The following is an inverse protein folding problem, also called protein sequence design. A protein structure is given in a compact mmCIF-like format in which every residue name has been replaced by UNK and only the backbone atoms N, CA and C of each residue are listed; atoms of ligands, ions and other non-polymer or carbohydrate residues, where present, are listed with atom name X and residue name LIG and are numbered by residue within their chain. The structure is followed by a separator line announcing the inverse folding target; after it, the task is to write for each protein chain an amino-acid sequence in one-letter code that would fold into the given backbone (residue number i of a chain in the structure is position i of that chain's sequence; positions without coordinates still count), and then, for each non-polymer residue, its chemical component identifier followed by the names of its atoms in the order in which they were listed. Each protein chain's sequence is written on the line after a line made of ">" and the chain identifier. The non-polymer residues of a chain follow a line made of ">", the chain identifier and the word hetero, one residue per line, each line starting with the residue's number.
data_IF_775188187684
#
_entry.id   IF_775188187684
#
_cell.length_a   1.000
_cell.length_b   1.000
_cell.length_c   1.000
_cell.angle_alpha   90.00
_cell.angle_beta   90.00
_cell.angle_gamma   90.00
#
_symmetry.space_group_name_H-M   'P 1'
#
loop_
_entity.id
_entity.type
_entity.pdbx_description
1 polymer ?
#
# COMPACT_ATOMS: atom_id res chain seq x y z
N UNK A 1 -17.76 53.19 -23.25
CA UNK A 1 -18.07 51.56 -23.04
C UNK A 1 -16.99 51.05 -22.68
N UNK A 2 -16.82 50.22 -21.66
CA UNK A 2 -15.61 49.61 -21.05
C UNK A 2 -15.92 47.84 -21.33
N UNK A 3 -15.14 47.12 -22.19
CA UNK A 3 -15.30 45.78 -22.71
C UNK A 3 -14.43 45.23 -21.19
N UNK A 4 -15.58 44.33 -20.30
CA UNK A 4 -14.94 43.80 -18.82
C UNK A 4 -13.85 42.74 -20.09
N UNK A 5 -12.90 42.50 -19.51
CA UNK A 5 -12.10 41.75 -20.22
C UNK A 5 -12.45 39.84 -19.11
N UNK A 6 -12.46 38.89 -19.78
CA UNK A 6 -12.89 37.45 -19.14
C UNK A 6 -12.00 37.31 -17.90
N UNK A 7 -12.01 36.97 -16.49
CA UNK A 7 -11.19 36.48 -15.33
C UNK A 7 -10.91 35.34 -15.30
N UNK A 8 -9.95 34.45 -16.45
CA UNK A 8 -9.48 33.08 -16.32
C UNK A 8 -8.44 32.61 -15.46
N UNK A 9 -8.41 33.99 -14.40
CA UNK A 9 -7.52 32.86 -13.24
C UNK A 9 -8.10 32.05 -12.06
N UNK A 10 -9.45 32.08 -11.92
CA UNK A 10 -10.48 31.40 -10.88
C UNK A 10 -10.60 30.26 -11.23
N UNK A 11 -11.00 29.62 -12.23
CA UNK A 11 -11.12 28.47 -12.57
C UNK A 11 -9.61 27.54 -12.85
N UNK A 12 -9.11 28.07 -13.19
CA UNK A 12 -7.43 27.41 -12.56
C UNK A 12 -7.32 27.22 -11.38
N UNK A 13 -6.82 28.13 -10.58
CA UNK A 13 -6.72 28.05 -9.41
C UNK A 13 -7.30 27.26 -8.54
N UNK A 14 -9.08 27.03 -8.64
CA UNK A 14 -10.11 26.20 -7.80
C UNK A 14 -9.41 24.83 -8.39
N UNK A 15 -9.19 24.52 -9.39
CA UNK A 15 -8.56 23.11 -9.85
C UNK A 15 -7.66 22.71 -9.44
N UNK A 16 -6.50 23.75 -9.39
CA UNK A 16 -5.32 23.44 -8.44
C UNK A 16 -5.47 23.36 -6.89
N UNK A 17 -6.30 24.15 -6.35
CA UNK A 17 -6.80 23.94 -4.69
C UNK A 17 -7.31 22.30 -4.56
N UNK A 18 -8.10 21.94 -5.35
CA UNK A 18 -8.56 20.92 -5.51
C UNK A 18 -7.92 19.65 -5.47
N UNK A 19 -7.11 19.73 -6.55
CA UNK A 19 -5.92 18.84 -6.94
C UNK A 19 -4.73 18.75 -5.55
N UNK A 20 -3.95 20.44 -4.75
CA UNK A 20 -3.68 20.32 -3.58
C UNK A 20 -4.39 19.55 -2.73
N UNK A 21 -5.62 19.98 -2.51
CA UNK A 21 -6.35 19.25 -1.09
C UNK A 21 -6.45 17.58 -1.43
N UNK A 22 -6.42 16.94 -2.79
CA UNK A 22 -6.55 15.66 -3.07
C UNK A 22 -5.49 15.00 -2.37
N UNK A 23 -4.19 15.94 -3.47
CA UNK A 23 -2.66 15.21 -3.10
C UNK A 23 -2.59 15.30 -1.42
N UNK A 24 -2.94 16.22 -0.39
CA UNK A 24 -2.36 16.61 1.15
C UNK A 24 -3.22 15.67 1.85
N UNK A 25 -4.39 14.84 1.01
CA UNK A 25 -5.01 13.57 2.10
C UNK A 25 -4.72 11.93 1.46
N UNK A 26 -3.54 11.99 0.31
CA UNK A 26 -2.59 11.08 0.40
C UNK A 26 -1.79 10.78 1.64
N UNK A 27 -1.86 9.61 2.09
CA UNK A 27 -0.81 9.02 2.87
C UNK A 27 0.04 8.05 2.53
N UNK A 28 1.13 7.69 2.82
CA UNK A 28 1.92 6.79 2.69
C UNK A 28 2.80 6.58 4.07
N UNK A 29 2.51 5.13 4.69
CA UNK A 29 3.01 4.33 5.70
C UNK A 29 3.99 3.25 5.37
N UNK A 30 4.71 2.97 5.51
CA UNK A 30 5.97 1.90 6.10
C UNK A 30 5.59 1.49 7.17
N UNK A 31 5.72 -0.11 6.97
CA UNK A 31 5.59 -1.12 8.10
C UNK A 31 6.42 -2.24 8.15
N UNK A 32 7.18 -2.67 8.99
CA UNK A 32 8.17 -3.70 8.84
C UNK A 32 7.58 -4.77 10.13
N UNK A 33 7.59 -5.85 9.46
CA UNK A 33 7.30 -7.06 10.06
C UNK A 33 8.53 -7.97 10.28
N UNK A 34 8.99 -8.87 11.23
CA UNK A 34 9.77 -9.58 11.33
C UNK A 34 9.43 -10.90 11.05
N UNK A 35 9.98 -12.11 10.30
CA UNK A 35 9.17 -12.98 10.69
C UNK A 35 10.36 -14.83 10.77
N UNK A 36 10.05 -15.77 11.14
CA UNK A 36 10.61 -16.55 11.12
C UNK A 36 11.07 -17.53 10.05
N UNK A 37 12.25 -17.83 9.81
CA UNK A 37 12.95 -18.69 8.98
C UNK A 37 11.74 -20.01 8.82
N UNK A 38 11.40 -20.31 9.61
CA UNK A 38 10.35 -21.56 9.34
C UNK A 38 9.15 -21.27 9.44
N UNK A 39 8.51 -20.53 8.44
CA UNK A 39 6.92 -20.15 8.14
C UNK A 39 6.51 -20.69 7.13
N UNK A 40 4.82 -21.49 7.41
CA UNK A 40 4.79 -22.37 6.59
C UNK A 40 3.53 -21.73 5.45
N UNK A 41 3.29 -22.32 4.60
CA UNK A 41 2.22 -21.66 3.68
C UNK A 41 0.92 -21.40 4.86
N UNK A 42 0.38 -20.47 3.74
CA UNK A 42 -0.66 -19.81 4.60
C UNK A 42 -1.02 -19.23 6.22
N UNK A 43 0.70 -19.24 6.55
CA UNK A 43 1.01 -18.74 8.09
C UNK A 43 0.59 -17.32 7.86
N UNK A 44 0.15 -16.80 9.30
CA UNK A 44 -0.46 -15.47 9.44
C UNK A 44 0.81 -14.46 9.73
N UNK A 45 1.26 -13.64 8.81
CA UNK A 45 2.27 -12.25 9.14
C UNK A 45 1.89 -11.17 10.15
N UNK A 46 0.83 -10.63 9.79
CA UNK A 46 -0.24 -9.41 10.39
C UNK A 46 -1.41 -8.79 9.71
N UNK A 47 -1.88 -7.71 10.32
CA UNK A 47 -3.02 -6.95 9.76
C UNK A 47 -2.63 -5.49 9.34
N UNK A 48 -2.62 -5.70 8.07
CA UNK A 48 -2.31 -4.46 7.33
C UNK A 48 -3.42 -3.19 7.64
N UNK A 49 -4.91 -3.84 7.68
CA UNK A 49 -6.35 -3.23 8.00
C UNK A 49 -5.91 -2.18 9.04
N UNK A 50 -5.50 -3.05 9.81
CA UNK A 50 -5.28 -2.75 11.35
C UNK A 50 -4.33 -1.83 11.94
N UNK A 51 -2.92 -2.29 11.41
CA UNK A 51 -1.70 -1.33 11.09
C UNK A 51 -1.93 0.10 10.35
N UNK A 52 -2.66 0.04 9.42
CA UNK A 52 -3.25 1.23 8.64
C UNK A 52 -4.09 2.28 9.46
N UNK A 53 -5.05 1.62 10.50
CA UNK A 53 -5.90 1.82 10.88
C UNK A 53 -7.36 2.19 10.11
N UNK A 54 -7.11 1.43 9.02
CA UNK A 54 -8.52 1.03 7.91
C UNK A 54 -9.48 0.28 8.31
N UNK A 55 -10.65 0.55 8.15
CA UNK A 55 -11.65 -0.85 8.08
C UNK A 55 -11.15 -1.39 6.45
N UNK A 56 -11.58 -2.76 6.63
CA UNK A 56 -10.73 -4.33 5.99
C UNK A 56 -11.84 -3.43 4.44
N UNK A 57 -13.15 -3.17 4.59
CA UNK A 57 -14.14 -2.37 4.00
C UNK A 57 -13.57 -1.70 2.72
N UNK A 58 -13.20 -0.60 3.37
CA UNK A 58 -11.73 0.38 2.95
C UNK A 58 -10.88 -0.13 1.58
N UNK A 59 -10.22 -1.38 2.41
CA UNK A 59 -9.00 -1.86 1.30
C UNK A 59 -9.30 -2.71 0.34
N UNK A 60 -10.73 -3.23 0.43
CA UNK A 60 -11.90 -3.75 -0.66
C UNK A 60 -12.42 -3.33 -1.39
N UNK A 61 -12.89 -1.91 -0.97
CA UNK A 61 -13.20 -0.84 -1.95
C UNK A 61 -12.01 0.26 -2.77
N UNK A 62 -11.30 0.06 -2.47
CA UNK A 62 -9.93 0.48 -3.36
C UNK A 62 -9.10 -0.38 -3.97
N UNK A 63 -9.46 -1.70 -4.08
CA UNK A 63 -8.90 -2.94 -4.57
C UNK A 63 -7.14 -2.76 -4.34
N UNK A 64 -7.36 -2.76 -2.84
CA UNK A 64 -5.92 -3.03 -2.38
C UNK A 64 -4.83 -4.03 -3.13
N UNK A 65 -4.31 -4.07 -3.74
CA UNK A 65 -2.87 -5.28 -3.82
C UNK A 65 -1.77 -5.04 -3.26
N UNK A 66 -1.23 -6.05 -3.32
CA UNK A 66 0.01 -6.41 -2.73
C UNK A 66 0.95 -6.87 -4.03
N UNK A 67 2.06 -5.68 -4.04
CA UNK A 67 3.11 -5.86 -5.43
C UNK A 67 4.53 -5.99 -4.53
N UNK A 68 5.45 -6.77 -5.65
CA UNK A 68 6.46 -7.24 -4.63
C UNK A 68 7.70 -6.95 -5.48
N UNK A 69 8.88 -6.59 -5.40
CA UNK A 69 10.12 -5.88 -5.64
C UNK A 69 10.64 -7.40 -7.33
N UNK A 70 10.10 -8.57 -6.88
CA UNK A 70 10.63 -9.93 -7.76
C UNK A 70 9.63 -10.44 -8.81
N UNK A 71 9.63 -11.15 -9.10
CA UNK A 71 9.40 -12.21 -10.35
C UNK A 71 8.19 -12.94 -9.08
N UNK A 72 8.43 -13.52 -8.05
CA UNK A 72 7.80 -13.74 -7.12
C UNK A 72 7.00 -13.31 -5.74
N UNK A 73 5.52 -13.48 -5.60
CA UNK A 73 5.02 -12.84 -4.42
C UNK A 73 4.63 -13.80 -3.82
N UNK A 74 5.88 -13.60 -2.96
CA UNK A 74 6.03 -14.01 -1.23
C UNK A 74 4.83 -14.18 -0.09
N UNK A 75 3.77 -13.40 -0.52
CA UNK A 75 2.58 -12.85 0.41
C UNK A 75 1.76 -12.90 -0.18
N UNK A 76 0.12 -13.11 0.42
CA UNK A 76 -1.21 -12.77 -0.04
C UNK A 76 -1.47 -11.83 1.19
N UNK A 77 -2.43 -10.86 0.64
CA UNK A 77 -3.10 -9.93 1.33
C UNK A 77 -4.58 -10.35 1.05
N UNK A 78 -5.74 -10.63 1.63
CA UNK A 78 -6.78 -10.58 1.87
C UNK A 78 -7.18 -9.22 2.14
N UNK A 79 -8.08 -8.75 1.09
CA UNK A 79 -8.61 -7.81 1.14
C UNK A 79 -10.47 -7.02 1.71
N UNK A 80 -10.44 -8.32 1.87
CA UNK A 80 -11.59 -8.58 3.28
C UNK A 80 -11.71 -8.73 4.52
N UNK A 81 -10.42 -9.07 4.53
CA UNK A 81 -10.03 -9.22 5.89
C UNK A 81 -8.96 -8.11 6.40
N UNK A 82 -8.22 -7.85 5.67
CA UNK A 82 -6.94 -6.95 5.78
C UNK A 82 -5.73 -7.92 6.21
N UNK A 83 -5.81 -8.78 6.35
CA UNK A 83 -4.75 -9.93 6.71
C UNK A 83 -3.65 -10.56 5.34
N UNK A 84 -2.29 -10.22 5.75
CA UNK A 84 -1.58 -10.58 5.43
C UNK A 84 -0.98 -11.86 5.46
N UNK A 85 -0.71 -13.09 4.75
CA UNK A 85 -0.47 -14.48 4.61
C UNK A 85 0.90 -14.60 4.01
N UNK A 86 1.65 -15.48 4.48
CA UNK A 86 2.38 -16.74 3.96
C UNK A 86 2.09 -16.79 2.70
N UNK A 87 2.48 -17.03 0.94
CA UNK A 87 2.09 -17.83 -0.15
C UNK A 87 2.43 -19.28 -0.09
N UNK A 88 3.67 -18.77 0.31
CA UNK A 88 4.42 -20.04 0.41
C UNK A 88 5.34 -20.43 1.25
N UNK A 89 6.25 -21.52 1.73
CA UNK A 89 6.95 -21.90 2.30
C UNK A 89 7.87 -20.64 2.68
N UNK A 90 8.57 -19.60 3.65
CA UNK A 90 9.90 -19.03 3.32
C UNK A 90 11.21 -19.59 3.76
N UNK A 91 11.97 -19.51 2.87
CA UNK A 91 13.48 -19.88 3.25
C UNK A 91 14.28 -19.39 2.38
N UNK A 92 15.25 -19.06 3.75
CA UNK A 92 16.53 -17.66 3.64
C UNK A 92 17.31 -17.90 2.89
N UNK A 93 17.90 -18.72 2.54
CA UNK A 93 18.55 -19.15 1.40
C UNK A 93 17.66 -19.30 -0.30
N UNK A 94 16.60 -19.52 -0.23
CA UNK A 94 15.96 -18.70 -1.56
C UNK A 94 15.94 -17.68 -1.86
N UNK A 95 15.71 -16.96 -0.26
CA UNK A 95 14.94 -15.42 -0.85
C UNK A 95 16.44 -14.28 -0.40
N UNK A 96 17.46 -14.82 0.36
CA UNK A 96 18.48 -13.89 0.52
C UNK A 96 20.04 -14.93 0.58
N UNK A 97 20.32 -15.23 -0.64
CA UNK A 97 21.16 -16.68 -0.43
C UNK A 97 22.94 -15.74 0.45
N UNK A 98 22.96 -14.81 0.18
CA UNK A 98 24.00 -14.36 0.65
C UNK A 98 24.33 -13.67 1.99
N UNK A 99 23.16 -13.60 2.87
CA UNK A 99 22.65 -12.74 3.94
C UNK A 99 22.20 -13.58 5.21
N UNK A 100 22.75 -14.00 5.67
CA UNK A 100 22.20 -14.76 7.82
C UNK A 100 20.89 -13.57 7.83
N UNK A 101 20.91 -12.95 7.86
CA UNK A 101 19.28 -12.35 7.71
C UNK A 101 18.79 -11.54 6.73
N UNK A 102 17.78 -11.49 6.11
CA UNK A 102 17.23 -10.32 5.14
C UNK A 102 16.50 -9.42 5.83
N UNK A 103 16.87 -8.09 5.16
CA UNK A 103 16.53 -6.50 5.50
C UNK A 103 15.92 -6.17 5.04
#
# INVERSE_FOLDING_TARGET
>A
MAAGSPSGGSKRQVILFVLLLCVCQSGAQSLRYSLAEAMHSDSFVGNIAQDLGLPPSQLAARKARLVAEGNEQLFRLDPSSGVLTAKHSLDREEICPQSESCT
#
